data_IF_505455562282
#
_entry.id   IF_505455562282
#
_cell.length_a   1.000
_cell.length_b   1.000
_cell.length_c   1.000
_cell.angle_alpha   90.00
_cell.angle_beta   90.00
_cell.angle_gamma   90.00
#
_symmetry.space_group_name_H-M   'P 1'
#
loop_
_entity.id
_entity.type
_entity.pdbx_description
1 polymer ?
#
# COMPACT_ATOMS: atom_id res chain seq x y z
N UNK A 1 3.38 -9.75 6.17
CA UNK A 1 4.37 -8.80 5.97
C UNK A 1 5.52 -9.50 4.85
N UNK A 2 6.51 -8.86 4.47
CA UNK A 2 7.70 -9.16 3.80
C UNK A 2 8.22 -7.93 2.99
N UNK A 3 9.32 -8.65 2.74
CA UNK A 3 10.40 -7.61 2.14
C UNK A 3 11.16 -7.00 1.02
N UNK A 4 10.56 -6.27 -0.14
CA UNK A 4 10.64 -6.45 -1.81
C UNK A 4 11.95 -5.10 -1.24
N UNK A 5 12.82 -4.53 -2.31
CA UNK A 5 13.76 -3.72 -2.11
C UNK A 5 14.36 -3.85 -3.99
N UNK A 6 14.54 -2.37 -4.32
CA UNK A 6 15.14 -2.23 -5.59
C UNK A 6 15.82 -0.66 -5.60
N UNK A 7 16.61 -1.15 -6.13
CA UNK A 7 17.24 0.08 -6.42
C UNK A 7 17.78 0.36 -7.83
N UNK A 8 18.34 1.31 -8.51
CA UNK A 8 18.46 1.65 -9.73
C UNK A 8 19.04 2.81 -10.20
N UNK A 9 20.09 2.98 -11.19
CA UNK A 9 20.73 3.85 -11.92
C UNK A 9 20.07 3.71 -12.93
N UNK A 10 20.91 5.28 -14.21
CA UNK A 10 21.27 5.10 -15.71
C UNK A 10 21.61 3.92 -16.32
N UNK A 11 21.97 2.85 -15.87
CA UNK A 11 22.42 1.82 -16.61
C UNK A 11 21.92 0.64 -16.17
N UNK A 12 20.80 0.29 -14.95
CA UNK A 12 20.19 -0.88 -14.41
C UNK A 12 19.55 -0.77 -13.07
N UNK A 13 18.81 -1.96 -12.89
CA UNK A 13 17.80 -1.98 -11.76
C UNK A 13 17.96 -3.11 -10.97
N UNK A 14 18.80 -3.35 -10.16
CA UNK A 14 18.53 -4.39 -9.02
C UNK A 14 17.40 -4.73 -7.93
N UNK A 15 16.80 -6.03 -7.94
CA UNK A 15 16.09 -5.96 -7.11
C UNK A 15 16.50 -7.32 -6.28
N UNK A 16 15.67 -6.93 -5.02
CA UNK A 16 15.77 -8.59 -4.07
C UNK A 16 14.25 -8.45 -3.31
N UNK A 17 14.33 -9.86 -2.47
CA UNK A 17 12.94 -9.84 -2.41
C UNK A 17 13.39 -11.36 -0.96
N UNK A 18 12.88 -11.05 -0.05
CA UNK A 18 12.69 -12.53 0.75
C UNK A 18 11.81 -13.23 0.61
N UNK A 19 11.83 -14.40 1.21
CA UNK A 19 10.99 -15.81 1.30
C UNK A 19 9.86 -16.01 2.31
N UNK A 20 9.48 -15.13 3.10
CA UNK A 20 8.86 -15.73 4.31
C UNK A 20 7.60 -15.50 3.54
N UNK A 21 6.39 -16.13 4.14
CA UNK A 21 4.85 -15.46 3.91
C UNK A 21 4.21 -16.27 5.27
N UNK A 22 3.26 -15.43 5.33
CA UNK A 22 2.60 -15.73 6.52
C UNK A 22 0.87 -16.05 5.83
N UNK A 23 0.29 -17.14 6.38
CA UNK A 23 -0.97 -17.52 6.45
C UNK A 23 -1.61 -17.24 7.64
N UNK A 24 -2.48 -17.12 7.87
CA UNK A 24 -3.82 -17.12 8.69
C UNK A 24 -4.45 -17.52 8.48
N UNK A 25 -4.40 -19.12 8.88
CA UNK A 25 -6.13 -20.13 8.70
C UNK A 25 -6.24 -20.23 10.26
N UNK A 26 -7.84 -20.38 9.68
CA UNK A 26 -8.78 -20.23 11.27
C UNK A 26 -7.98 -19.44 12.53
N UNK A 27 -7.44 -18.36 12.19
CA UNK A 27 -6.61 -17.74 13.77
C UNK A 27 -5.64 -18.60 13.90
N UNK A 28 -5.00 -19.40 13.27
CA UNK A 28 -3.65 -19.62 13.19
C UNK A 28 -2.45 -19.05 12.18
N UNK A 29 -1.31 -18.86 12.94
CA UNK A 29 -0.47 -18.08 12.02
C UNK A 29 0.82 -19.12 11.78
N UNK A 30 0.63 -19.43 9.89
CA UNK A 30 1.41 -20.23 9.61
C UNK A 30 2.53 -19.32 8.91
N UNK A 31 3.72 -19.28 9.19
CA UNK A 31 4.94 -18.75 8.39
C UNK A 31 5.79 -19.66 7.89
N UNK A 32 5.96 -19.62 6.56
CA UNK A 32 6.57 -20.56 5.47
C UNK A 32 7.62 -19.51 5.03
N UNK A 33 9.16 -20.34 4.61
CA UNK A 33 9.99 -19.48 4.11
C UNK A 33 10.61 -19.58 2.42
N UNK A 34 9.63 -20.49 1.89
CA UNK A 34 10.15 -20.93 0.58
C UNK A 34 8.83 -20.48 -0.13
N UNK A 35 8.29 -19.20 -0.22
CA UNK A 35 7.62 -19.05 -1.49
C UNK A 35 8.54 -17.35 -1.75
N UNK A 36 8.64 -17.95 -3.68
CA UNK A 36 9.29 -16.81 -4.43
C UNK A 36 8.55 -15.81 -4.56
N UNK A 37 9.19 -14.38 -4.38
CA UNK A 37 8.13 -12.75 -4.86
C UNK A 37 8.75 -12.61 -5.50
N UNK A 38 10.15 -12.92 -5.98
CA UNK A 38 10.89 -12.12 -7.66
C UNK A 38 10.60 -13.05 -8.39
N UNK A 39 10.02 -12.57 -9.34
CA UNK A 39 10.22 -13.50 -11.12
C UNK A 39 10.78 -12.91 -12.22
N UNK A 40 11.26 -13.19 -13.15
CA UNK A 40 11.24 -12.70 -14.40
C UNK A 40 10.12 -12.67 -15.41
N UNK A 41 9.14 -11.51 -16.14
CA UNK A 41 7.94 -11.67 -16.23
C UNK A 41 8.23 -12.43 -17.40
N UNK A 42 8.98 -12.87 -18.53
CA UNK A 42 8.87 -13.68 -19.50
C UNK A 42 10.27 -13.70 -20.04
N UNK A 43 10.51 -14.92 -20.31
CA UNK A 43 11.58 -15.03 -20.68
C UNK A 43 12.06 -14.34 -22.14
N UNK A 44 13.33 -13.73 -22.13
CA UNK A 44 13.94 -12.35 -22.53
C UNK A 44 13.90 -11.21 -22.86
N UNK A 45 12.30 -11.12 -21.59
CA UNK A 45 12.27 -10.31 -21.29
C UNK A 45 13.47 -9.52 -20.40
N UNK A 46 13.27 -7.91 -21.03
CA UNK A 46 14.06 -6.90 -19.76
C UNK A 46 13.37 -6.62 -18.97
N UNK A 47 12.36 -7.60 -18.02
CA UNK A 47 11.00 -7.04 -16.90
C UNK A 47 11.17 -7.88 -15.90
N UNK A 48 11.47 -7.50 -15.04
CA UNK A 48 11.10 -8.24 -13.53
C UNK A 48 10.08 -8.14 -13.00
N UNK A 49 9.29 -9.04 -12.19
CA UNK A 49 8.22 -8.63 -11.40
C UNK A 49 8.22 -9.21 -9.74
N UNK A 50 7.97 -7.96 -8.72
CA UNK A 50 7.76 -8.37 -6.99
C UNK A 50 6.39 -8.58 -7.04
N UNK A 51 6.41 -9.17 -5.86
CA UNK A 51 4.73 -8.96 -5.18
C UNK A 51 5.22 -8.85 -3.78
N UNK A 52 4.42 -8.18 -2.97
CA UNK A 52 3.92 -7.83 -0.95
C UNK A 52 2.44 -7.79 -1.20
N UNK A 53 2.51 -8.10 0.86
CA UNK A 53 1.05 -8.04 0.24
C UNK A 53 0.76 -9.53 0.39
N UNK A 54 -0.77 -9.55 0.09
CA UNK A 54 -1.51 -10.95 -0.35
C UNK A 54 -0.34 -12.09 -1.06
N UNK A 55 -0.39 -13.31 -0.44
CA UNK A 55 0.63 -14.01 -1.09
C UNK A 55 -0.15 -14.80 -2.71
N UNK A 56 -1.56 -14.45 -2.87
CA UNK A 56 -2.81 -15.18 -3.65
C UNK A 56 -3.72 -13.99 -4.46
N UNK A 57 -4.01 -14.39 -5.35
CA UNK A 57 -4.92 -13.62 -5.69
C UNK A 57 -6.35 -14.80 -5.89
N UNK A 58 -7.54 -14.47 -5.06
CA UNK A 58 -8.50 -15.34 -5.24
C UNK A 58 -8.16 -16.82 -4.89
N UNK A 59 -7.07 -17.44 -3.98
CA UNK A 59 -7.01 -18.37 -4.23
C UNK A 59 -5.71 -19.06 -4.85
N UNK A 60 -5.70 -17.99 -5.65
CA UNK A 60 -4.55 -18.82 -6.77
C UNK A 60 -3.46 -18.06 -6.62
N UNK A 61 -1.86 -18.78 -6.19
CA UNK A 61 -0.77 -18.11 -5.93
C UNK A 61 -0.16 -17.19 -7.35
N UNK A 62 0.53 -16.18 -6.70
CA UNK A 62 1.50 -15.38 -7.85
C UNK A 62 2.32 -15.75 -8.81
N UNK A 63 2.95 -17.24 -8.20
CA UNK A 63 4.07 -17.61 -8.89
C UNK A 63 3.35 -18.41 -10.11
N UNK A 64 1.91 -18.94 -9.47
CA UNK A 64 1.46 -19.84 -10.79
C UNK A 64 0.84 -18.74 -11.90
N UNK A 65 0.07 -17.94 -11.20
CA UNK A 65 -0.37 -17.04 -12.43
C UNK A 65 0.78 -16.09 -13.58
N UNK A 66 1.49 -15.75 -12.59
CA UNK A 66 3.07 -15.19 -13.58
C UNK A 66 3.79 -16.24 -14.43
N UNK A 67 3.45 -17.52 -14.07
CA UNK A 67 4.42 -18.67 -14.27
C UNK A 67 3.82 -18.86 -15.44
N UNK A 68 2.35 -18.49 -15.70
CA UNK A 68 1.90 -18.82 -16.79
C UNK A 68 1.62 -17.71 -17.88
N UNK A 69 1.47 -16.77 -17.43
CA UNK A 69 1.16 -15.19 -18.34
C UNK A 69 3.06 -15.36 -19.19
N UNK A 70 3.49 -15.70 -18.43
CA UNK A 70 5.49 -15.63 -18.94
C UNK A 70 5.44 -16.73 -20.05
N UNK A 71 4.45 -17.21 -20.29
CA UNK A 71 4.76 -17.84 -21.89
C UNK A 71 4.30 -17.62 -22.82
N UNK A 72 3.66 -16.60 -22.28
CA UNK A 72 2.76 -16.23 -24.09
C UNK A 72 3.54 -14.58 -23.94
N UNK A 73 4.14 -13.76 -23.02
CA UNK A 73 5.04 -12.63 -22.29
C UNK A 73 5.21 -12.28 -23.57
N UNK A 74 4.60 -10.89 -24.26
CA UNK A 74 5.43 -10.25 -24.94
C UNK A 74 6.44 -8.98 -24.96
N UNK A 75 7.62 -8.66 -25.73
CA UNK A 75 7.87 -7.19 -25.48
C UNK A 75 7.26 -6.52 -25.45
N UNK A 76 7.24 -4.96 -24.91
CA UNK A 76 6.36 -4.35 -25.19
C UNK A 76 7.28 -2.61 -25.17
N UNK A 77 6.76 -1.45 -25.77
CA UNK A 77 7.37 -0.32 -26.38
C UNK A 77 7.95 -0.02 -24.61
N UNK A 78 7.34 0.09 -23.75
CA UNK A 78 6.89 1.11 -22.42
C UNK A 78 6.96 0.08 -21.27
N UNK A 79 7.68 0.16 -20.10
CA UNK A 79 7.67 -0.65 -18.90
C UNK A 79 6.18 -0.86 -18.54
N UNK A 80 5.50 0.60 -18.32
CA UNK A 80 4.12 0.04 -17.83
C UNK A 80 3.08 -0.90 -18.96
N UNK A 81 3.43 -0.81 -20.07
CA UNK A 81 2.49 -1.62 -20.88
C UNK A 81 2.82 -3.07 -20.46
N UNK A 82 3.60 -3.48 -20.35
CA UNK A 82 4.25 -5.01 -19.52
C UNK A 82 3.25 -5.00 -18.10
N UNK A 83 2.43 -4.55 -17.75
CA UNK A 83 1.71 -4.46 -16.52
C UNK A 83 0.40 -4.42 -17.12
N UNK A 84 0.18 -3.56 -17.83
CA UNK A 84 -1.21 -3.48 -18.37
C UNK A 84 -1.90 -4.74 -19.36
N UNK A 85 -0.55 -5.33 -20.04
CA UNK A 85 -0.98 -6.56 -21.18
C UNK A 85 -1.17 -7.42 -20.10
N UNK A 86 -0.52 -7.72 -18.85
CA UNK A 86 -0.72 -8.82 -17.48
C UNK A 86 -1.45 -8.70 -17.39
N UNK A 87 -2.19 -7.84 -17.06
CA UNK A 87 -3.57 -7.87 -16.32
C UNK A 87 -4.53 -7.77 -17.17
N UNK A 88 -4.85 -7.31 -18.44
CA UNK A 88 -5.32 -7.60 -19.63
C UNK A 88 -5.37 -9.34 -19.93
N UNK A 89 -4.21 -9.82 -19.76
CA UNK A 89 -4.00 -11.53 -19.34
C UNK A 89 -4.80 -12.07 -18.28
N UNK A 90 -4.80 -11.43 -17.13
CA UNK A 90 -5.77 -11.90 -15.96
C UNK A 90 -7.24 -11.48 -16.34
N UNK A 91 -7.49 -10.45 -16.33
CA UNK A 91 -9.10 -10.09 -16.91
C UNK A 91 -9.64 -10.80 -17.92
N UNK A 92 -8.66 -12.40 -18.63
CA UNK A 92 -9.42 -12.68 -19.90
C UNK A 92 -9.54 -14.92 -18.87
N UNK A 93 -8.68 -14.91 -17.76
CA UNK A 93 -8.34 -16.01 -17.21
C UNK A 93 -9.83 -16.52 -16.34
N UNK A 94 -10.68 -16.86 -17.29
CA UNK A 94 -12.33 -17.59 -16.62
C UNK A 94 -12.02 -18.86 -16.01
N UNK A 95 -10.92 -19.89 -16.69
CA UNK A 95 -10.60 -20.56 -15.91
C UNK A 95 -9.87 -21.42 -14.36
N UNK A 96 -9.22 -19.96 -14.09
CA UNK A 96 -9.11 -19.46 -12.66
C UNK A 96 -10.00 -18.60 -11.96
N UNK A 97 -10.62 -17.68 -12.40
CA UNK A 97 -11.58 -16.80 -11.63
C UNK A 97 -13.49 -17.49 -12.16
N UNK A 98 -13.73 -18.20 -12.09
CA UNK A 98 -14.90 -18.77 -12.83
C UNK A 98 -15.98 -17.77 -11.56
N UNK A 99 -17.58 -17.85 -12.76
CA UNK A 99 -18.37 -16.70 -12.11
C UNK A 99 -19.18 -17.13 -10.28
N UNK A 100 -18.95 -18.19 -10.57
CA UNK A 100 -19.29 -18.89 -8.57
C UNK A 100 -17.85 -18.05 -7.57
N UNK A 101 -16.69 -18.27 -8.39
CA UNK A 101 -15.44 -17.85 -6.92
C UNK A 101 -15.47 -16.26 -7.06
N UNK A 102 -15.63 -15.38 -8.44
CA UNK A 102 -15.69 -14.04 -8.37
C UNK A 102 -17.27 -13.90 -7.20
N UNK A 103 -17.66 -14.40 -7.48
CA UNK A 103 -19.38 -14.14 -6.20
C UNK A 103 -18.70 -14.28 -5.03
N UNK A 104 -18.25 -15.17 -4.47
CA UNK A 104 -17.56 -15.67 -3.43
C UNK A 104 -16.86 -14.71 -2.79
N UNK A 105 -16.02 -13.70 -3.91
CA UNK A 105 -14.93 -12.76 -3.45
C UNK A 105 -15.49 -11.49 -3.28
N UNK A 106 -16.42 -11.00 -3.79
CA UNK A 106 -17.09 -10.40 -4.05
C UNK A 106 -17.74 -9.88 -2.25
N UNK A 107 -18.25 -11.29 -1.97
CA UNK A 107 -18.37 -11.62 -0.56
C UNK A 107 -17.69 -11.21 0.47
N UNK A 108 -16.18 -12.05 0.62
CA UNK A 108 -14.75 -11.07 1.04
C UNK A 108 -14.81 -10.09 1.62
N UNK A 109 -14.74 -9.23 -0.24
CA UNK A 109 -14.43 -8.22 -0.21
C UNK A 109 -15.60 -7.37 0.35
N UNK A 110 -17.12 -7.45 0.34
CA UNK A 110 -17.71 -6.55 0.91
C UNK A 110 -17.78 -6.68 2.62
N UNK A 111 -17.85 -8.38 3.00
CA UNK A 111 -17.70 -8.31 4.57
C UNK A 111 -16.39 -7.52 5.31
N UNK A 112 -15.09 -7.48 4.66
CA UNK A 112 -14.01 -6.84 4.67
C UNK A 112 -13.94 -5.07 4.90
N UNK A 113 -14.98 -4.84 3.56
CA UNK A 113 -15.35 -3.20 4.27
C UNK A 113 -15.96 -3.10 5.35
N UNK A 114 -17.06 -3.95 5.77
CA UNK A 114 -18.14 -4.01 7.07
C UNK A 114 -17.33 -4.26 8.24
N UNK A 115 -15.90 -5.29 7.71
CA UNK A 115 -15.46 -5.50 9.13
C UNK A 115 -14.50 -3.71 9.76
N UNK A 116 -14.50 -2.83 8.48
CA UNK A 116 -14.00 -1.75 8.91
C UNK A 116 -14.49 -1.01 9.28
N UNK A 117 -15.95 -0.90 8.74
CA UNK A 117 -17.18 -0.30 9.25
C UNK A 117 -17.39 -0.45 10.94
N UNK A 118 -17.14 -1.17 11.54
CA UNK A 118 -17.79 -2.40 12.65
C UNK A 118 -16.42 -1.88 13.90
N UNK A 119 -14.42 -1.91 13.25
CA UNK A 119 -13.31 -1.20 13.64
C UNK A 119 -13.55 0.27 13.96
N UNK A 120 -14.07 1.22 12.93
CA UNK A 120 -14.63 2.53 13.06
C UNK A 120 -15.34 3.42 13.92
N UNK A 121 -16.51 2.17 14.18
CA UNK A 121 -17.29 2.34 15.19
C UNK A 121 -16.87 2.04 16.78
N UNK A 122 -16.01 1.46 16.91
CA UNK A 122 -15.29 0.92 17.84
C UNK A 122 -13.99 2.24 18.41
N UNK A 123 -13.57 2.37 17.44
CA UNK A 123 -12.69 3.56 17.78
C UNK A 123 -13.05 4.98 18.07
N UNK A 124 -14.87 5.26 17.27
CA UNK A 124 -14.65 6.21 17.73
C UNK A 124 -15.79 6.56 19.40
N UNK A 125 -15.87 5.22 20.06
CA UNK A 125 -16.30 4.86 21.48
C UNK A 125 -14.97 5.37 22.04
N UNK A 126 -13.73 4.64 21.81
CA UNK A 126 -12.93 4.84 22.36
C UNK A 126 -11.89 6.05 22.06
N UNK A 127 -12.27 6.95 20.86
CA UNK A 127 -12.21 8.70 21.44
C UNK A 127 -12.95 9.31 21.55
N UNK A 128 -14.07 8.94 22.80
CA UNK A 128 -15.07 9.47 23.58
C UNK A 128 -16.17 10.09 22.83
N UNK A 129 -16.84 9.32 21.62
CA UNK A 129 -18.08 9.42 21.25
C UNK A 129 -18.90 8.66 22.22
N UNK A 130 -19.63 9.79 22.77
CA UNK A 130 -21.14 8.94 23.47
C UNK A 130 -22.33 9.04 22.68
N UNK A 131 -22.70 7.55 22.69
CA UNK A 131 -24.26 7.07 22.16
C UNK A 131 -24.32 5.40 22.27
N UNK A 132 -25.52 5.31 21.94
CA UNK A 132 -25.71 3.41 21.50
C UNK A 132 -24.97 3.01 20.69
N UNK A 133 -24.79 2.15 20.45
CA UNK A 133 -24.43 1.45 19.33
C UNK A 133 -24.73 1.50 17.89
N UNK A 134 -25.97 1.67 17.52
CA UNK A 134 -26.77 2.48 16.92
C UNK A 134 -26.56 3.93 16.12
N UNK A 135 -25.83 4.82 16.87
CA UNK A 135 -25.51 5.91 16.63
C UNK A 135 -23.71 5.95 16.52
N UNK A 136 -23.34 5.00 17.19
CA UNK A 136 -21.78 4.75 16.35
C UNK A 136 -21.46 4.19 15.45
N UNK A 137 -22.39 3.01 15.03
CA UNK A 137 -22.36 2.33 13.88
C UNK A 137 -22.87 3.27 12.91
N UNK A 138 -23.78 4.37 12.61
CA UNK A 138 -24.37 4.63 12.00
C UNK A 138 -23.20 6.43 11.16
N UNK A 139 -23.00 6.53 12.84
CA UNK A 139 -21.33 7.83 12.06
C UNK A 139 -20.85 6.88 11.64
N UNK A 140 -19.92 5.62 11.59
CA UNK A 140 -19.21 4.81 11.35
C UNK A 140 -19.69 4.34 9.35
N UNK A 141 -20.57 4.36 9.84
CA UNK A 141 -21.01 3.80 7.98
C UNK A 141 -21.13 5.13 7.54
N UNK A 142 -21.20 6.27 7.84
CA UNK A 142 -21.37 7.77 6.90
C UNK A 142 -20.08 8.13 6.55
N UNK A 143 -18.74 7.68 7.68
CA UNK A 143 -17.77 8.34 7.24
C UNK A 143 -17.02 7.24 6.41
N UNK A 144 -17.37 5.92 6.25
CA UNK A 144 -16.44 5.06 5.20
C UNK A 144 -17.51 5.48 4.00
N UNK A 145 -18.87 5.73 3.92
CA UNK A 145 -19.40 6.01 2.71
C UNK A 145 -19.18 7.41 1.91
N UNK A 146 -18.75 8.00 2.56
CA UNK A 146 -18.14 9.72 2.64
C UNK A 146 -16.61 9.62 2.09
N UNK A 147 -16.01 8.67 2.63
CA UNK A 147 -14.29 8.34 2.24
C UNK A 147 -14.64 7.71 0.65
N UNK A 148 -15.19 6.90 0.18
CA UNK A 148 -15.28 6.68 -1.12
C UNK A 148 -16.07 7.29 -2.06
N UNK A 149 -16.98 8.51 -2.06
CA UNK A 149 -16.99 9.43 -2.42
C UNK A 149 -16.35 10.81 -2.44
N UNK A 150 -15.24 10.78 -1.96
CA UNK A 150 -14.69 11.50 -1.65
C UNK A 150 -13.12 11.30 -0.87
N UNK A 151 -12.12 12.78 -1.16
CA UNK A 151 -11.14 12.15 -0.72
C UNK A 151 -11.29 13.01 1.04
N UNK A 152 -9.75 13.27 1.73
CA UNK A 152 -10.15 14.22 3.14
C UNK A 152 -10.36 15.62 2.51
N UNK A 153 -9.56 16.03 1.61
CA UNK A 153 -9.60 17.32 0.73
C UNK A 153 -10.74 18.15 0.58
N UNK A 154 -11.71 17.06 0.32
CA UNK A 154 -13.73 16.98 -0.54
C UNK A 154 -13.41 17.07 -1.77
N UNK A 155 -12.57 16.31 -2.54
CA UNK A 155 -12.33 16.21 -3.54
C UNK A 155 -13.16 14.88 -3.87
N UNK A 156 -13.70 14.97 -5.25
CA UNK A 156 -14.70 13.54 -5.82
C UNK A 156 -13.37 12.40 -5.72
N UNK A 157 -13.72 11.24 -5.73
CA UNK A 157 -13.19 10.21 -5.51
C UNK A 157 -13.52 9.49 -7.32
N UNK A 158 -12.88 9.33 -7.78
CA UNK A 158 -12.66 8.74 -9.46
C UNK A 158 -12.89 7.27 -9.27
N UNK A 159 -14.05 6.80 -10.32
CA UNK A 159 -13.89 5.38 -10.42
C UNK A 159 -12.61 4.83 -11.10
N UNK A 160 -12.08 3.39 -10.88
CA UNK A 160 -10.89 3.44 -11.15
C UNK A 160 -10.51 2.96 -12.88
N UNK A 161 -9.36 3.15 -13.52
CA UNK A 161 -9.60 3.21 -14.88
C UNK A 161 -9.62 1.97 -15.36
N UNK A 162 -9.18 0.65 -14.70
CA UNK A 162 -9.94 -0.31 -15.46
C UNK A 162 -11.29 -1.23 -15.30
N UNK A 163 -12.15 0.14 -14.49
CA UNK A 163 -13.55 -0.47 -14.84
C UNK A 163 -14.27 0.33 -16.16
N UNK A 164 -15.00 -0.35 -17.07
CA UNK A 164 -16.01 0.59 -17.73
C UNK A 164 -16.67 1.42 -17.52
N UNK A 165 -16.77 2.43 -18.22
CA UNK A 165 -18.23 3.62 -17.37
C UNK A 165 -19.21 3.35 -16.94
N UNK A 166 -19.73 3.11 -15.53
CA UNK A 166 -20.93 2.75 -15.39
C UNK A 166 -21.05 1.27 -14.94
N UNK A 167 -20.18 0.53 -14.92
CA UNK A 167 -19.58 -0.07 -14.28
C UNK A 167 -19.96 -0.87 -12.65
N UNK A 168 -20.15 0.42 -11.79
CA UNK A 168 -21.34 0.40 -10.56
C UNK A 168 -22.61 -0.27 -10.64
N UNK A 169 -23.58 -0.04 -11.82
CA UNK A 169 -24.41 -0.47 -12.48
C UNK A 169 -25.08 -1.85 -12.56
N UNK A 170 -23.35 -2.48 -13.02
CA UNK A 170 -23.34 -3.75 -13.53
C UNK A 170 -22.99 -4.35 -11.78
N UNK A 171 -22.02 -3.92 -11.19
CA UNK A 171 -21.72 -4.68 -10.14
C UNK A 171 -23.64 -4.70 -9.08
N UNK A 172 -23.96 -3.52 -9.14
CA UNK A 172 -25.48 -3.83 -8.39
C UNK A 172 -26.47 -4.70 -8.90
N UNK A 173 -26.16 -4.98 -9.99
CA UNK A 173 -27.41 -6.12 -10.80
C UNK A 173 -26.79 -7.03 -10.47
N UNK A 174 -25.53 -7.26 -10.62
CA UNK A 174 -25.54 -8.97 -10.81
C UNK A 174 -25.56 -9.28 -9.01
N UNK A 175 -24.58 -8.40 -8.29
CA UNK A 175 -24.09 -8.68 -6.62
C UNK A 175 -24.80 -7.89 -5.79
N UNK A 176 -26.07 -7.34 -6.28
CA UNK A 176 -26.92 -6.52 -5.44
C UNK A 176 -27.16 -7.67 -4.10
N UNK A 177 -27.92 -9.00 -4.52
CA UNK A 177 -28.59 -9.97 -3.80
C UNK A 177 -27.25 -10.12 -2.69
N UNK A 178 -26.19 -10.73 -2.80
CA UNK A 178 -25.06 -11.12 -2.01
C UNK A 178 -24.58 -9.77 -0.84
N UNK A 179 -24.95 -8.73 -1.85
CA UNK A 179 -24.69 -7.17 -1.17
C UNK A 179 -25.83 -7.76 0.38
N UNK A 180 -26.98 -7.81 -0.29
CA UNK A 180 -28.07 -7.96 0.84
C UNK A 180 -27.88 -8.76 1.57
N UNK A 181 -27.31 -10.30 1.21
CA UNK A 181 -27.20 -11.19 2.15
C UNK A 181 -26.25 -10.83 2.93
N UNK A 182 -25.10 -10.36 3.14
CA UNK A 182 -23.97 -10.22 3.72
C UNK A 182 -24.23 -9.00 4.50
N UNK A 183 -25.05 -7.99 4.50
CA UNK A 183 -25.44 -6.86 5.38
C UNK A 183 -26.60 -7.26 6.29
N UNK A 184 -27.46 -8.46 5.88
CA UNK A 184 -28.32 -8.96 6.89
C UNK A 184 -27.33 -10.05 7.68
N UNK A 185 -26.23 -10.91 7.32
CA UNK A 185 -25.61 -11.74 8.15
C UNK A 185 -24.82 -10.51 9.14
N UNK A 186 -24.33 -9.95 8.67
CA UNK A 186 -23.61 -8.89 9.52
C UNK A 186 -23.92 -8.12 10.51
N UNK A 187 -24.86 -7.78 9.84
CA UNK A 187 -26.02 -6.50 10.93
C UNK A 187 -27.48 -7.10 11.90
N UNK A 188 -27.15 -8.49 11.63
CA UNK A 188 -28.57 -9.43 12.37
C UNK A 188 -28.59 -9.13 13.74
N UNK A 189 -27.64 -8.61 14.41
CA UNK A 189 -27.93 -8.09 15.88
C UNK A 189 -27.74 -6.66 15.77
N UNK A 190 -28.01 -5.58 15.10
CA UNK A 190 -27.93 -4.02 15.14
C UNK A 190 -29.43 -3.88 14.17
N UNK A 191 -29.92 -3.29 14.35
CA UNK A 191 -30.64 -2.50 14.31
C UNK A 191 -30.12 -1.48 13.21
N UNK A 192 -30.76 -1.46 11.83
CA UNK A 192 -30.41 -0.12 10.86
C UNK A 192 -31.65 0.52 10.31
N UNK A 193 -31.30 1.94 10.29
CA UNK A 193 -32.34 2.66 9.75
C UNK A 193 -32.09 2.48 8.46
N UNK A 194 -33.37 2.93 7.96
CA UNK A 194 -33.45 3.21 6.45
C UNK A 194 -31.93 3.72 5.41
N UNK A 195 -31.52 4.71 6.42
CA UNK A 195 -30.68 5.66 5.97
C UNK A 195 -29.22 4.77 5.60
N UNK A 196 -28.70 4.37 7.11
CA UNK A 196 -28.03 3.74 7.20
C UNK A 196 -27.57 2.28 6.01
N UNK A 197 -29.10 1.39 5.81
CA UNK A 197 -29.11 0.59 4.96
C UNK A 197 -28.82 0.59 3.49
N UNK A 198 -29.24 2.17 3.05
CA UNK A 198 -28.98 2.46 1.72
C UNK A 198 -27.64 2.79 1.09
N UNK A 199 -26.92 3.43 2.45
CA UNK A 199 -25.46 4.04 2.60
C UNK A 199 -24.49 2.55 2.27
N UNK A 200 -24.97 1.51 2.94
CA UNK A 200 -24.26 0.34 3.00
C UNK A 200 -24.74 -0.54 1.67
N UNK A 201 -25.88 -0.36 0.83
CA UNK A 201 -26.22 -0.66 -0.60
C UNK A 201 -25.41 -0.10 -1.08
N UNK A 202 -25.18 1.26 -1.02
CA UNK A 202 -24.10 2.07 -1.97
C UNK A 202 -22.74 2.01 -1.68
N UNK A 203 -22.24 1.60 -0.70
CA UNK A 203 -20.83 1.02 -0.18
C UNK A 203 -20.42 -0.39 -0.99
N UNK A 204 -21.47 -0.96 -0.78
CA UNK A 204 -21.23 -2.64 -1.62
C UNK A 204 -21.28 -2.39 -2.89
N UNK A 205 -21.40 -1.84 -3.87
CA UNK A 205 -20.93 -1.44 -5.15
C UNK A 205 -19.54 -0.31 -5.58
N UNK A 206 -19.74 0.59 -4.36
CA UNK A 206 -18.05 1.51 -4.53
C UNK A 206 -17.21 0.62 -4.22
N UNK A 207 -17.13 0.20 -3.27
CA UNK A 207 -15.99 -0.51 -2.87
C UNK A 207 -15.50 -1.90 -4.07
N UNK A 208 -16.14 -1.54 -4.56
CA UNK A 208 -15.63 -2.71 -5.95
C UNK A 208 -15.26 -1.51 -7.13
N UNK A 209 -15.25 -0.21 -6.99
CA UNK A 209 -15.14 0.37 -8.29
C UNK A 209 -14.37 1.66 -8.18
N UNK A 210 -14.57 2.13 -6.90
CA UNK A 210 -13.68 3.54 -6.42
C UNK A 210 -12.60 3.49 -6.06
N UNK A 211 -11.44 4.47 -6.06
CA UNK A 211 -9.72 4.37 -5.92
C UNK A 211 -9.68 4.05 -4.46
N UNK A 212 -10.46 3.29 -3.95
CA UNK A 212 -10.32 3.04 -2.62
C UNK A 212 -10.15 1.20 -1.94
N UNK A 213 -9.07 1.24 -1.28
CA UNK A 213 -8.76 -0.04 -1.10
C UNK A 213 -8.67 0.06 0.60
N UNK A 214 -10.09 -0.71 0.89
CA UNK A 214 -9.83 -0.86 2.84
C UNK A 214 -9.76 -2.06 2.77
N UNK A 215 -10.08 -3.47 1.94
CA UNK A 215 -9.86 -4.54 1.91
C UNK A 215 -7.94 -4.40 1.60
N UNK A 216 -7.92 -6.16 2.29
CA UNK A 216 -6.22 -6.66 2.13
C UNK A 216 -5.93 -6.43 0.47
N UNK A 217 -4.65 -5.83 0.06
CA UNK A 217 -4.32 -6.03 -1.18
C UNK A 217 -2.82 -6.89 -2.08
N UNK A 218 -2.70 -7.28 -2.85
CA UNK A 218 -1.19 -7.78 -3.57
C UNK A 218 -0.80 -6.01 -3.92
N UNK A 219 0.41 -5.83 -3.71
CA UNK A 219 1.34 -5.27 -4.68
C UNK A 219 1.91 -5.44 -5.48
N UNK A 220 2.25 -4.97 -6.78
CA UNK A 220 2.56 -6.11 -7.99
C UNK A 220 3.88 -4.67 -8.26
N UNK A 221 5.24 -5.23 -8.35
CA UNK A 221 6.19 -3.91 -9.02
C UNK A 221 6.63 -4.56 -10.29
N UNK A 222 6.54 -4.46 -11.28
CA UNK A 222 7.15 -3.94 -12.57
C UNK A 222 8.21 -3.32 -12.73
N UNK A 223 9.56 -4.06 -12.72
CA UNK A 223 11.03 -3.33 -12.83
C UNK A 223 11.90 -3.67 -14.34
N UNK A 224 12.17 -2.72 -14.69
CA UNK A 224 12.32 -3.03 -15.40
C UNK A 224 12.59 -1.82 -16.80
N UNK A 225 12.90 -2.56 -18.51
CA UNK A 225 12.33 -1.93 -19.54
C UNK A 225 11.59 -2.31 -20.25
N UNK A 226 10.77 -1.29 -21.43
CA UNK A 226 10.42 -1.27 -22.34
C UNK A 226 11.12 -1.38 -23.75
N UNK A 227 10.79 -1.78 -24.85
CA UNK A 227 12.04 -1.60 -25.93
C UNK A 227 12.15 -0.09 -26.21
N UNK A 228 11.77 0.61 -26.41
CA UNK A 228 11.70 2.27 -26.09
C UNK A 228 12.60 3.14 -24.96
N UNK A 229 12.68 2.45 -24.24
CA UNK A 229 12.50 2.98 -22.87
C UNK A 229 14.27 2.99 -22.71
N UNK A 230 14.89 4.47 -22.36
CA UNK A 230 16.11 4.55 -22.58
C UNK A 230 16.86 4.52 -21.07
N UNK A 231 16.21 4.63 -19.88
CA UNK A 231 15.97 3.95 -18.53
C UNK A 231 15.36 3.13 -17.95
N UNK A 232 15.88 2.51 -16.76
CA UNK A 232 15.17 1.39 -16.16
C UNK A 232 14.33 2.53 -14.93
N UNK A 233 13.20 1.73 -15.02
CA UNK A 233 11.75 2.27 -14.04
C UNK A 233 11.25 1.43 -13.09
N UNK A 234 9.73 1.00 -12.21
CA UNK A 234 9.33 0.57 -11.87
C UNK A 234 7.84 1.07 -11.94
N UNK A 235 7.01 0.42 -12.08
CA UNK A 235 5.61 0.59 -12.43
C UNK A 235 5.01 -0.42 -11.24
N UNK A 236 4.22 0.09 -10.18
CA UNK A 236 3.89 -0.37 -9.17
C UNK A 236 2.22 -0.24 -9.23
N UNK A 237 1.44 -1.31 -9.03
CA UNK A 237 -0.28 -1.75 -8.84
C UNK A 237 -0.60 -2.52 -7.58
N UNK A 238 -1.98 -1.45 -6.97
CA UNK A 238 -2.63 -2.48 -6.04
C UNK A 238 -3.50 -2.96 -6.73
N UNK A 239 -3.91 -4.42 -6.43
CA UNK A 239 -4.81 -5.78 -6.60
C UNK A 239 -5.38 -5.85 -5.56
N UNK A 240 -7.25 -6.23 -5.51
CA UNK A 240 -7.03 -7.48 -4.75
C UNK A 240 -8.23 -8.46 -5.45
N UNK A 241 -9.12 -7.75 -5.73
CA UNK A 241 -10.24 -9.08 -6.39
C UNK A 241 -10.49 -8.89 -8.03
N UNK A 242 -11.49 -10.28 -8.41
CA UNK A 242 -11.70 -10.41 -10.03
C UNK A 242 -13.46 -10.16 -10.02
N UNK A 243 -13.78 -9.15 -9.84
CA UNK A 243 -15.37 -8.95 -10.32
C UNK A 243 -15.81 -8.55 -11.93
N UNK A 244 -16.80 -8.81 -11.95
CA UNK A 244 -17.39 -8.97 -13.41
C UNK A 244 -16.11 -9.32 -14.13
N UNK A 245 -15.56 -10.51 -14.14
CA UNK A 245 -14.42 -10.58 -15.05
C UNK A 245 -13.17 -9.41 -15.10
N UNK A 246 -13.00 -8.72 -14.22
CA UNK A 246 -11.97 -7.34 -14.43
C UNK A 246 -11.30 -7.54 -12.53
N UNK A 247 -10.18 -7.24 -12.84
CA UNK A 247 -8.98 -7.54 -11.49
C UNK A 247 -9.38 -5.91 -11.39
N UNK A 248 -9.61 -5.47 -10.36
CA UNK A 248 -9.74 -4.34 -9.13
C UNK A 248 -8.09 -4.22 -9.39
N UNK A 249 -7.64 -3.32 -9.73
CA UNK A 249 -6.41 -2.52 -9.66
C UNK A 249 -6.19 -1.10 -9.69
N UNK A 250 -5.48 -0.79 -9.37
CA UNK A 250 -4.98 0.72 -9.27
C UNK A 250 -3.47 1.42 -9.79
N UNK A 251 -2.90 2.00 -10.34
CA UNK A 251 -2.09 2.01 -10.44
C UNK A 251 -1.08 3.19 -9.09
N UNK A 252 -1.02 2.39 -8.24
CA UNK A 252 -0.11 3.09 -6.78
C UNK A 252 0.91 4.01 -7.01
N UNK A 253 2.16 3.63 -7.97
CA UNK A 253 3.20 4.42 -7.58
C UNK A 253 3.96 4.03 -9.39
N UNK A 254 4.75 5.08 -9.51
CA UNK A 254 5.91 5.32 -10.72
C UNK A 254 6.75 6.06 -10.92
N UNK A 255 7.98 4.96 -10.73
CA UNK A 255 9.62 5.47 -10.39
C UNK A 255 10.64 5.03 -11.53
N UNK A 256 10.79 6.47 -12.18
CA UNK A 256 11.30 5.90 -13.21
C UNK A 256 13.08 7.05 -13.53
N UNK A 257 14.06 6.55 -13.60
CA UNK A 257 14.92 6.89 -13.84
C UNK A 257 15.05 7.89 -15.13
N UNK A 258 16.02 9.12 -14.61
CA UNK A 258 15.75 9.96 -16.15
C UNK A 258 17.17 10.75 -16.33
N UNK A 259 17.19 11.65 -17.20
CA UNK A 259 18.58 12.32 -17.61
C UNK A 259 18.72 13.30 -16.63
N UNK A 260 17.77 13.90 -15.46
CA UNK A 260 17.55 14.44 -14.53
C UNK A 260 17.40 13.72 -13.03
N UNK A 261 16.87 12.94 -13.14
CA UNK A 261 16.60 11.75 -11.84
C UNK A 261 17.63 10.44 -12.25
N UNK A 262 18.98 10.24 -11.57
CA UNK A 262 19.67 9.61 -12.20
C UNK A 262 20.03 8.38 -11.32
N UNK A 263 19.55 8.30 -10.09
CA UNK A 263 19.04 6.83 -9.48
C UNK A 263 18.06 6.97 -8.13
N UNK A 264 17.79 6.07 -8.46
CA UNK A 264 16.30 5.90 -6.95
C UNK A 264 16.49 4.79 -5.77
N UNK A 265 15.52 4.92 -5.08
CA UNK A 265 15.73 3.05 -4.00
C UNK A 265 14.00 3.03 -3.66
N UNK A 266 13.77 1.80 -4.43
CA UNK A 266 12.10 1.99 -4.09
C UNK A 266 12.18 0.94 -2.78
N UNK A 267 11.25 0.97 -1.80
CA UNK A 267 11.14 0.32 -0.54
C UNK A 267 9.75 -0.09 -0.89
N UNK A 268 9.18 -1.72 -0.71
CA UNK A 268 8.08 -1.73 -0.49
C UNK A 268 8.03 -2.98 0.71
N UNK A 269 7.08 -3.08 1.25
CA UNK A 269 6.02 -3.41 2.58
C UNK A 269 7.34 -3.31 3.87
N UNK A 270 6.94 -4.16 4.68
CA UNK A 270 7.75 -3.83 6.53
C UNK A 270 9.33 -3.50 6.19
N UNK A 271 9.68 -3.03 5.60
CA UNK A 271 11.23 -2.62 5.45
C UNK A 271 11.38 -1.77 6.80
N UNK A 272 11.06 -1.25 7.50
CA UNK A 272 11.05 -0.72 8.71
C UNK A 272 12.84 -0.21 9.03
N UNK A 273 13.35 -1.38 8.73
CA UNK A 273 14.96 -1.56 9.17
C UNK A 273 15.58 -0.59 7.81
N UNK A 274 15.19 -0.79 6.70
CA UNK A 274 15.82 -0.45 5.57
C UNK A 274 15.37 1.32 5.48
N UNK A 275 14.12 1.56 5.78
CA UNK A 275 13.59 2.94 6.09
C UNK A 275 14.96 3.91 7.16
N UNK A 276 14.85 3.29 8.31
CA UNK A 276 15.27 3.89 8.81
C UNK A 276 16.98 4.31 8.87
N UNK A 277 17.39 2.71 8.34
CA UNK A 277 18.69 3.39 8.09
C UNK A 277 18.89 4.39 6.76
N UNK A 278 17.91 4.51 6.07
CA UNK A 278 18.06 5.67 4.73
C UNK A 278 17.79 6.50 4.89
N UNK A 279 16.46 7.13 5.89
CA UNK A 279 16.10 8.60 6.80
C UNK A 279 17.06 8.45 8.00
N UNK A 280 17.71 7.99 8.61
CA UNK A 280 18.45 8.34 9.68
C UNK A 280 17.34 7.90 11.35
N UNK A 281 16.13 7.47 10.72
CA UNK A 281 15.71 7.24 12.22
C UNK A 281 14.13 6.70 11.84
N UNK A 282 13.74 5.65 12.61
CA UNK A 282 12.32 4.62 12.57
C UNK A 282 10.75 5.83 12.36
N UNK A 283 10.38 4.78 11.44
CA UNK A 283 9.38 5.50 11.86
C UNK A 283 8.25 5.48 13.18
N UNK A 284 8.29 4.97 13.50
CA UNK A 284 7.44 4.77 15.06
C UNK A 284 8.22 5.53 15.92
N UNK A 285 9.41 5.90 15.92
CA UNK A 285 10.23 6.77 16.63
C UNK A 285 9.95 8.05 16.13
N UNK A 286 10.09 8.65 14.83
CA UNK A 286 9.96 9.80 14.29
C UNK A 286 8.04 10.25 14.46
N UNK A 287 7.30 9.83 14.82
CA UNK A 287 5.75 9.24 15.11
C UNK A 287 5.82 10.08 16.42
N UNK A 288 6.26 9.39 17.22
CA UNK A 288 5.92 9.08 18.92
C UNK A 288 6.60 10.56 19.25
N UNK A 289 8.20 11.04 18.68
CA UNK A 289 8.41 12.36 18.47
C UNK A 289 7.62 13.58 18.04
N UNK A 290 6.66 13.16 16.91
CA UNK A 290 5.91 14.46 16.57
C UNK A 290 4.83 14.67 17.91
N UNK A 291 3.83 13.64 17.78
CA UNK A 291 2.74 13.42 18.71
C UNK A 291 3.55 14.21 20.03
N UNK A 292 4.74 13.74 20.82
CA UNK A 292 4.59 14.14 22.20
C UNK A 292 5.10 15.73 22.07
N UNK A 293 5.66 16.20 20.99
CA UNK A 293 6.03 17.54 20.68
C UNK A 293 4.82 18.77 20.48
N UNK A 294 3.89 17.99 19.82
CA UNK A 294 2.96 18.93 19.77
C UNK A 294 2.12 18.65 20.84
N UNK A 295 1.70 17.91 21.53
CA UNK A 295 1.71 17.67 23.05
C UNK A 295 2.03 18.43 23.75
N UNK A 296 3.51 18.95 24.00
CA UNK A 296 4.60 19.89 24.51
C UNK A 296 4.11 21.04 24.25
N UNK A 297 3.82 21.31 22.86
CA UNK A 297 3.93 22.94 22.40
C UNK A 297 2.36 23.82 22.99
N UNK A 298 1.38 22.34 22.64
CA UNK A 298 0.00 22.68 23.80
C UNK A 298 0.02 23.39 24.60
N UNK A 299 0.99 22.65 25.42
CA UNK A 299 1.13 22.68 26.84
C UNK A 299 1.40 23.76 27.18
N UNK A 300 2.54 24.43 26.48
CA UNK A 300 3.11 25.59 26.40
C UNK A 300 2.09 26.75 26.65
N UNK A 301 1.70 26.52 25.51
CA UNK A 301 0.85 27.29 25.48
C UNK A 301 -0.04 28.03 26.43
N UNK A 302 -0.67 26.63 27.05
CA UNK A 302 -1.82 26.64 28.24
C UNK A 302 -0.90 26.95 29.11
N UNK A 303 0.57 26.98 29.47
CA UNK A 303 1.04 27.33 31.00
C UNK A 303 1.48 29.39 30.64
N UNK A 304 1.91 29.51 29.48
CA UNK A 304 1.77 31.02 29.09
C UNK A 304 0.64 31.89 29.08
N UNK A 305 -0.36 31.05 28.46
CA UNK A 305 -1.88 32.07 28.26
C UNK A 305 -2.30 32.01 30.10
N UNK A 306 -2.24 30.74 31.03
CA UNK A 306 -2.60 31.38 32.28
C UNK A 306 -1.90 31.92 33.21
N UNK A 307 -0.40 32.24 32.79
CA UNK A 307 0.78 33.28 33.10
C UNK A 307 0.17 34.87 32.91
N UNK A 308 -0.59 34.68 31.98
CA UNK A 308 -1.07 36.29 31.66
C UNK A 308 -2.27 37.16 32.81
N UNK A 309 -1.51 37.01 33.78
CA UNK A 309 -2.50 37.58 34.82
C UNK A 309 -3.09 38.55 34.87
N UNK A 310 -2.66 39.81 33.96
CA UNK A 310 -3.22 41.07 33.89
C UNK A 310 -4.57 41.19 32.67
N UNK A 311 -4.59 39.58 31.89
CA UNK A 311 -5.63 39.73 30.72
C UNK A 311 -7.43 39.49 31.21
N UNK A 312 -8.28 40.27 30.63
CA UNK A 312 -9.37 39.89 30.41
C UNK A 312 -9.47 38.23 30.05
N UNK A 313 -10.29 37.54 30.95
CA UNK A 313 -10.63 35.64 30.94
C UNK A 313 -10.98 35.97 29.03
N UNK A 314 -11.97 36.95 28.37
CA UNK A 314 -12.50 36.26 27.29
C UNK A 314 -11.62 36.51 26.00
N UNK A 315 -10.70 37.59 26.39
CA UNK A 315 -9.43 37.77 25.47
C UNK A 315 -8.38 37.13 25.79
N UNK A 316 -8.26 36.11 26.93
CA UNK A 316 -6.76 34.94 27.01
C UNK A 316 -7.27 33.94 26.76
N UNK A 317 -8.62 34.00 26.58
CA UNK A 317 -9.37 32.20 26.05
C UNK A 317 -9.39 32.24 24.10
N UNK A 318 -9.49 33.46 23.44
CA UNK A 318 -9.37 33.73 22.75
C UNK A 318 -8.28 33.73 21.72
N UNK A 319 -6.75 34.06 22.39
CA UNK A 319 -5.74 34.42 22.54
C UNK A 319 -5.28 32.43 22.49
N UNK A 320 -5.71 31.59 23.37
CA UNK A 320 -5.26 30.32 23.54
C UNK A 320 -5.71 29.47 22.22
N UNK A 321 -7.02 29.80 21.88
CA UNK A 321 -7.82 29.31 20.91
C UNK A 321 -6.82 29.11 19.35
N UNK A 322 -6.49 30.73 19.40
CA UNK A 322 -5.82 30.77 17.89
C UNK A 322 -4.60 30.56 18.21
N UNK A 323 -3.87 30.08 19.06
CA UNK A 323 -2.17 29.52 19.19
C UNK A 323 -2.45 27.94 19.05
N UNK A 324 -3.70 27.58 19.71
CA UNK A 324 -3.82 25.86 19.48
C UNK A 324 -4.69 25.37 18.38
N UNK A 325 -5.38 25.82 17.38
CA UNK A 325 -5.56 26.30 16.03
C UNK A 325 -5.22 26.52 15.11
N UNK A 326 -4.17 27.50 15.33
CA UNK A 326 -3.38 27.88 13.88
C UNK A 326 -1.68 28.34 14.27
N UNK A 327 -1.24 28.33 15.39
CA UNK A 327 -0.04 28.90 15.49
C UNK A 327 0.56 27.46 15.75
N UNK A 328 0.97 26.53 16.61
CA UNK A 328 0.89 25.35 17.36
C UNK A 328 0.83 24.36 15.50
N UNK A 329 0.09 24.34 15.02
CA UNK A 329 -0.11 23.49 13.77
C UNK A 329 0.75 24.30 12.98
N UNK A 330 1.20 25.41 12.39
CA UNK A 330 1.83 25.46 11.70
C UNK A 330 3.56 25.88 11.95
N UNK A 331 3.75 25.50 13.48
CA UNK A 331 5.12 25.59 13.95
C UNK A 331 5.05 23.88 13.43
N UNK A 332 4.10 23.23 13.47
CA UNK A 332 4.56 22.04 14.36
C UNK A 332 4.75 21.64 12.34
N UNK A 333 4.20 22.45 11.14
CA UNK A 333 4.57 22.10 9.77
C UNK A 333 5.61 22.15 9.29
N UNK A 334 6.12 23.66 10.18
CA UNK A 334 7.49 23.94 9.31
C UNK A 334 8.54 23.71 10.29
N UNK A 335 8.51 23.05 11.44
CA UNK A 335 9.32 22.10 12.24
C UNK A 335 9.12 20.56 11.31
N UNK A 336 8.71 20.08 10.50
CA UNK A 336 8.35 18.92 10.06
C UNK A 336 9.26 19.07 8.68
N UNK A 337 9.06 20.03 8.01
CA UNK A 337 9.32 20.73 7.09
C UNK A 337 11.33 20.79 6.85
N UNK A 338 11.36 21.09 7.92
CA UNK A 338 12.82 21.81 8.35
C UNK A 338 14.21 20.05 8.46
N UNK A 339 13.32 19.28 9.66
CA UNK A 339 13.77 18.00 9.47
C UNK A 339 13.89 17.01 8.07
N UNK A 340 12.40 16.97 7.81
CA UNK A 340 12.29 16.75 6.41
C UNK A 340 13.68 16.85 5.28
N UNK A 341 13.95 18.52 5.46
CA UNK A 341 14.63 18.53 4.59
C UNK A 341 16.30 18.52 5.05
N UNK A 342 16.35 18.36 6.10
CA UNK A 342 17.66 17.78 6.57
C UNK A 342 17.88 16.28 6.13
N UNK A 343 16.71 15.17 6.73
CA UNK A 343 16.92 13.78 6.12
C UNK A 343 17.07 13.87 4.68
N UNK A 344 16.89 14.56 3.79
CA UNK A 344 16.87 14.48 2.45
C UNK A 344 18.53 14.65 2.02
N UNK A 345 18.94 15.94 2.20
CA UNK A 345 19.91 16.85 2.27
C UNK A 345 21.28 15.61 2.90
N UNK A 346 20.98 15.21 4.27
CA UNK A 346 22.23 14.58 4.97
C UNK A 346 22.19 12.82 4.97
N UNK A 347 21.21 12.36 4.90
CA UNK A 347 20.49 10.75 4.76
C UNK A 347 20.85 10.68 3.27
N UNK A 348 19.43 10.69 2.64
CA UNK A 348 19.24 9.90 1.66
C UNK A 348 19.93 10.47 -0.01
N UNK A 349 20.21 11.66 -0.06
CA UNK A 349 20.87 12.09 -1.39
C UNK A 349 22.36 11.73 -1.39
N UNK A 350 22.81 11.76 -0.43
CA UNK A 350 24.73 11.08 -0.52
C UNK A 350 24.36 9.76 -1.02
N UNK A 351 24.04 8.59 -0.57
CA UNK A 351 22.96 7.15 -1.05
C UNK A 351 22.80 7.41 -2.59
N UNK A 352 21.85 8.16 -2.79
CA UNK A 352 21.46 8.33 -3.70
C UNK A 352 22.16 8.53 -5.00
N UNK A 353 23.48 9.84 -4.78
CA UNK A 353 24.50 10.17 -5.16
C UNK A 353 25.86 8.78 -5.63
N UNK A 354 26.01 7.94 -4.43
CA UNK A 354 26.59 6.72 -4.44
C UNK A 354 25.61 5.80 -5.60
N UNK A 355 24.79 5.34 -5.91
CA UNK A 355 23.78 4.81 -6.28
C UNK A 355 23.87 5.05 -8.17
N UNK A 356 23.80 6.11 -7.91
CA UNK A 356 24.18 6.83 -9.66
C UNK A 356 25.71 6.52 -10.29
N UNK A 357 26.66 6.14 -9.72
CA UNK A 357 27.91 5.61 -10.05
C UNK A 357 27.89 4.50 -10.02
N UNK A 358 26.71 3.58 -9.00
CA UNK A 358 27.08 1.88 -8.92
C UNK A 358 27.26 1.08 -9.98
N UNK A 359 28.18 0.32 -10.13
CA UNK A 359 27.70 -0.87 -10.96
C UNK A 359 26.78 -2.31 -10.74
N UNK A 360 26.40 -2.78 -11.47
CA UNK A 360 26.07 -3.21 -11.88
C UNK A 360 25.53 -4.61 -10.62
N UNK A 361 27.12 -4.99 -10.14
CA UNK A 361 27.13 -5.43 -8.72
C UNK A 361 26.57 -5.12 -7.60
N UNK A 362 27.44 -3.93 -7.08
CA UNK A 362 27.07 -2.89 -6.33
C UNK A 362 25.59 -2.69 -5.88
N UNK A 363 24.86 -2.29 -7.24
CA UNK A 363 23.20 -2.27 -7.09
C UNK A 363 22.78 -3.96 -6.24
N UNK A 364 23.41 -4.78 -6.68
CA UNK A 364 22.61 -5.93 -6.38
C UNK A 364 22.72 -6.27 -4.87
N UNK A 365 24.10 -6.03 -4.25
CA UNK A 365 24.76 -6.34 -3.13
C UNK A 365 23.72 -5.29 -2.29
N UNK A 366 23.57 -4.17 -2.54
CA UNK A 366 22.78 -3.10 -1.90
C UNK A 366 21.68 -3.15 -1.68
N UNK A 367 20.83 -3.96 -2.58
CA UNK A 367 19.41 -4.33 -2.34
C UNK A 367 19.27 -5.74 -1.64
N UNK A 368 20.30 -6.61 -1.38
CA UNK A 368 20.46 -8.07 -0.92
C UNK A 368 20.53 -7.17 0.57
N UNK A 369 22.08 -5.93 1.04
CA UNK A 369 22.25 -5.72 2.18
C UNK A 369 20.60 -5.28 2.97
N UNK A 370 20.02 -4.42 2.08
CA UNK A 370 19.08 -3.61 2.88
C UNK A 370 17.63 -4.60 3.27
N UNK A 371 17.19 -5.76 2.14
CA UNK A 371 17.02 -6.56 2.47
C UNK A 371 17.46 -7.73 4.25
N UNK A 372 18.37 -7.71 4.01
CA UNK A 372 18.98 -8.22 5.04
C UNK A 372 18.83 -7.87 6.19
N UNK A 373 18.85 -6.82 6.34
CA UNK A 373 18.70 -5.24 7.37
C UNK A 373 17.31 -5.84 7.86
N UNK A 374 16.20 -5.77 7.13
CA UNK A 374 15.31 -6.50 8.03
C UNK A 374 14.66 -8.04 8.79
N UNK A 375 15.77 -8.57 7.77
CA UNK A 375 15.79 -9.62 8.44
C UNK A 375 16.32 -9.94 9.78
N UNK A 376 17.52 -9.35 10.17
CA UNK A 376 18.15 -9.14 10.92
C UNK A 376 17.54 -8.58 12.27
N UNK A 377 16.46 -7.15 12.03
CA UNK A 377 15.91 -6.43 12.84
C UNK A 377 14.99 -7.42 12.96
N UNK A 378 14.20 -8.07 12.63
CA UNK A 378 12.75 -9.31 13.19
C UNK A 378 13.46 -10.17 13.69
N UNK A 379 14.94 -10.89 13.32
CA UNK A 379 15.80 -11.72 13.75
C UNK A 379 15.86 -11.52 15.81
N UNK A 380 16.77 -10.44 15.75
CA UNK A 380 17.09 -9.46 17.17
C UNK A 380 16.04 -9.13 17.98
N UNK A 381 14.84 -8.63 17.28
CA UNK A 381 13.81 -7.91 18.39
C UNK A 381 12.57 -9.14 18.31
N UNK A 382 13.11 -10.21 18.65
CA UNK A 382 11.85 -11.43 18.81
C UNK A 382 10.65 -11.36 18.51
N UNK A 383 10.41 -10.26 17.58
CA UNK A 383 9.35 -10.19 16.34
C UNK A 383 8.88 -11.24 15.70
N UNK A 384 7.33 -11.63 15.08
CA UNK A 384 7.35 -12.91 14.66
C UNK A 384 7.90 -12.74 13.38
N UNK A 385 8.52 -13.37 12.51
CA UNK A 385 9.28 -14.02 10.99
C UNK A 385 8.57 -13.78 9.76
N UNK A 386 7.62 -13.06 9.99
CA UNK A 386 7.24 -12.33 9.03
C UNK A 386 7.49 -11.77 7.92
N UNK A 387 9.43 -11.23 7.93
CA UNK A 387 10.39 -11.48 6.88
C UNK A 387 11.38 -12.27 7.27
N UNK A 388 11.95 -12.89 6.62
CA UNK A 388 13.12 -13.94 6.49
C UNK A 388 12.74 -14.66 5.46
N UNK A 389 13.88 -15.96 5.61
CA UNK A 389 14.64 -16.78 4.89
C UNK A 389 15.21 -16.60 3.80
N UNK A 390 15.91 -16.88 2.84
CA UNK A 390 16.73 -16.62 2.09
C UNK A 390 16.37 -15.40 1.09
N UNK A 391 17.34 -14.66 0.35
CA UNK A 391 16.93 -13.73 -0.50
C UNK A 391 16.87 -13.70 -2.10
N UNK A 392 16.49 -13.68 -2.89
CA UNK A 392 16.29 -13.50 -4.28
C UNK A 392 16.75 -12.64 -4.60
N UNK A 393 18.10 -12.38 -5.74
CA UNK A 393 18.41 -11.00 -5.91
C UNK A 393 18.42 -11.58 -7.63
N UNK A 394 17.84 -10.19 -8.37
CA UNK A 394 18.38 -10.17 -9.43
C UNK A 394 18.37 -8.63 -9.72
N UNK A 395 19.26 -8.61 -11.27
CA UNK A 395 19.95 -7.15 -11.85
C UNK A 395 19.16 -7.55 -13.25
N UNK A 396 18.61 -6.75 -13.72
CA UNK A 396 18.31 -5.97 -15.06
C UNK A 396 18.80 -4.79 -15.41
N UNK A 397 19.64 -5.00 -16.84
CA UNK A 397 20.10 -4.13 -17.85
C UNK A 397 19.31 -4.12 -19.14
N UNK A 398 19.77 -3.08 -19.96
CA UNK A 398 19.07 -3.16 -21.23
C UNK A 398 20.04 -3.87 -22.33
N UNK A 399 21.00 -4.36 -22.07
CA UNK A 399 22.10 -5.32 -22.89
C UNK A 399 21.58 -6.69 -22.30
N UNK A 400 21.71 -7.10 -20.85
CA UNK A 400 21.57 -8.15 -20.69
C UNK A 400 20.42 -8.59 -20.24
N UNK A 401 19.32 -8.07 -20.46
CA UNK A 401 17.98 -8.18 -20.03
C UNK A 401 18.11 -8.88 -18.29
N UNK A 402 17.20 -9.44 -18.33
CA UNK A 402 16.97 -9.96 -16.49
C UNK A 402 17.84 -10.71 -16.53
N UNK A 403 18.71 -11.12 -15.39
CA UNK A 403 19.12 -12.20 -14.77
C UNK A 403 19.61 -12.09 -13.48
N UNK A 404 19.72 -13.60 -12.93
CA UNK A 404 19.58 -13.80 -11.85
C UNK A 404 21.24 -13.74 -10.66
N UNK A 405 21.31 -13.24 -9.99
CA UNK A 405 22.60 -12.58 -8.95
C UNK A 405 22.80 -13.67 -7.78
N UNK A 406 21.19 -14.26 -7.50
CA UNK A 406 21.03 -14.99 -6.35
C UNK A 406 19.93 -15.80 -6.17
N UNK A 407 19.80 -16.76 -6.47
CA UNK A 407 18.46 -17.43 -6.53
C UNK A 407 18.56 -18.75 -5.44
N UNK A 408 17.07 -19.04 -4.60
CA UNK A 408 16.89 -19.97 -4.29
C UNK A 408 16.91 -21.50 -5.16
N UNK A 409 17.30 -22.31 -4.37
CA UNK A 409 17.28 -23.45 -5.49
C UNK A 409 17.69 -23.94 -6.68
N UNK A 410 19.21 -22.78 -7.17
CA UNK A 410 19.60 -22.81 -8.30
C UNK A 410 20.86 -23.64 -8.21
#
# INVERSE_FOLDING_TARGET
>A
MTSEIAAMNQRAIALAADSAVTMVDGGKIIIRNDQRKLFNLGEGLPVGVMFFGLADLMGHPWDVLIGQYAKSASVKDRLHEHGEDFFAYLDRLEGFFPPARQREEYRRLYASVLRFVFRLAHYLYEAGVIGPDEVLLGQAIDLVWQRYLAHPDGAPRADLACFPPGFAEVVKRDYGTVADEVIAYSFSAFPLDLQAREKLKEIAHLCVVKDLFVEDITGLAFAGYGAEDHYPGIVTYNVSAVVGGIVKRARADDIAVSGDLHSAIAIYAESEASYAFLRGIEFGLEREIWQRSEEMALGLVDSVVEGLSGMDPVHREAVRRQFQAEGVPQAMLQWQDTIGAFQQENYIEPMLAVLEIASKPELAETVEDLVALNILKKRITAQSPTVGGAIDVAVISREAGFSWVKRQGG
#
